data_IF_432838330996
#
_entry.id   IF_432838330996
#
_cell.length_a   1.000
_cell.length_b   1.000
_cell.length_c   1.000
_cell.angle_alpha   90.00
_cell.angle_beta   90.00
_cell.angle_gamma   90.00
#
_symmetry.space_group_name_H-M   'P 1'
#
loop_
_entity.id
_entity.type
_entity.pdbx_description
1 polymer ?
#
# COMPACT_ATOMS: atom_id res chain seq x y z
N UNK A 1 6.99 17.79 -5.29
CA UNK A 1 6.48 18.99 -6.59
C UNK A 1 5.85 19.70 -5.73
N UNK A 2 5.80 21.23 -5.88
CA UNK A 2 5.78 22.30 -5.02
C UNK A 2 3.96 22.69 -5.77
N UNK A 3 3.38 22.80 -5.11
CA UNK A 3 1.60 23.55 -4.95
C UNK A 3 1.69 24.48 -5.06
N UNK A 4 0.56 25.23 -5.62
CA UNK A 4 0.16 26.77 -5.86
C UNK A 4 0.48 27.28 -4.50
N UNK A 5 -0.30 26.71 -3.16
CA UNK A 5 -0.30 26.98 -2.44
C UNK A 5 0.91 26.91 -1.49
N UNK A 6 2.35 26.81 -1.44
CA UNK A 6 3.34 26.65 -1.32
C UNK A 6 3.66 25.42 -0.46
N UNK A 7 2.65 24.52 -0.43
CA UNK A 7 2.75 22.94 0.01
C UNK A 7 3.54 22.25 -0.94
N UNK A 8 4.33 21.00 -0.35
CA UNK A 8 5.38 19.86 -1.40
C UNK A 8 4.56 18.50 -1.23
N UNK A 9 4.33 18.25 -2.48
CA UNK A 9 4.00 16.90 -2.75
C UNK A 9 5.44 16.33 -2.38
N UNK A 10 5.64 15.12 -1.67
CA UNK A 10 6.83 14.36 -1.08
C UNK A 10 6.94 12.92 -2.05
N UNK A 11 5.59 12.50 -2.82
CA UNK A 11 5.60 11.61 -3.85
C UNK A 11 5.79 9.87 -2.64
N UNK A 12 6.07 9.49 -3.20
CA UNK A 12 6.81 8.05 -2.32
C UNK A 12 5.37 7.11 -2.22
N UNK A 13 4.78 6.83 -3.26
CA UNK A 13 3.56 6.18 -3.96
C UNK A 13 3.95 4.26 -3.31
N UNK A 14 2.65 3.89 -2.95
CA UNK A 14 3.76 2.49 -2.05
C UNK A 14 2.59 1.21 -2.99
N UNK A 15 2.72 0.22 -3.08
CA UNK A 15 2.13 -1.16 -3.19
C UNK A 15 2.60 -1.92 -1.44
N UNK A 16 1.49 -2.04 -1.15
CA UNK A 16 1.68 -2.71 0.35
C UNK A 16 0.91 -4.06 0.48
N UNK A 17 1.37 -5.16 0.30
CA UNK A 17 0.61 -6.44 1.40
C UNK A 17 -0.06 -6.35 2.08
N UNK A 18 -0.80 -6.98 2.89
CA UNK A 18 -1.79 -7.15 4.42
C UNK A 18 -0.82 -7.95 5.16
N UNK A 19 0.64 -8.11 5.05
CA UNK A 19 1.54 -8.45 6.34
C UNK A 19 2.42 -6.88 6.61
N UNK A 20 2.17 -5.97 5.87
CA UNK A 20 2.92 -4.63 5.57
C UNK A 20 3.81 -4.80 4.98
N UNK A 21 4.10 -5.87 3.78
CA UNK A 21 5.52 -5.55 3.59
C UNK A 21 5.48 -4.70 2.32
N UNK A 22 6.52 -4.11 1.78
CA UNK A 22 6.25 -3.32 0.40
C UNK A 22 6.83 -3.98 -0.59
N UNK A 23 5.65 -4.00 -1.92
CA UNK A 23 5.98 -4.43 -2.68
C UNK A 23 7.04 -3.66 -3.64
N UNK A 24 6.28 -2.51 -4.10
CA UNK A 24 7.23 -1.43 -4.98
C UNK A 24 6.42 0.21 -3.84
N UNK A 25 7.82 0.72 -4.23
CA UNK A 25 8.07 2.39 -3.95
C UNK A 25 8.34 3.29 -4.58
N UNK A 26 7.43 4.12 -5.04
CA UNK A 26 7.84 5.02 -5.86
C UNK A 26 9.30 5.95 -5.39
N UNK A 27 9.98 6.82 -6.14
CA UNK A 27 10.94 7.69 -5.84
C UNK A 27 10.18 9.17 -5.50
N UNK A 28 11.77 9.93 -4.48
CA UNK A 28 10.78 11.52 -5.37
C UNK A 28 11.21 11.86 -6.42
N UNK A 29 11.21 11.43 -7.59
CA UNK A 29 10.96 11.64 -9.07
C UNK A 29 9.92 11.31 -10.11
N UNK A 30 9.15 11.79 -10.90
CA UNK A 30 7.88 11.16 -12.07
C UNK A 30 8.64 9.76 -12.11
N UNK A 31 7.80 8.65 -11.72
CA UNK A 31 8.40 7.63 -11.65
C UNK A 31 6.86 6.90 -11.70
N UNK A 32 6.87 5.72 -12.41
CA UNK A 32 5.88 4.58 -12.48
C UNK A 32 6.41 3.06 -11.69
N UNK A 33 5.57 2.56 -10.54
CA UNK A 33 5.69 1.58 -10.40
C UNK A 33 4.87 0.48 -10.39
N UNK A 34 4.71 -0.93 -10.53
CA UNK A 34 4.29 -1.84 -10.80
C UNK A 34 4.70 -3.50 -9.90
N UNK A 35 3.39 -3.78 -9.67
CA UNK A 35 3.84 -5.05 -8.58
C UNK A 35 2.48 -6.07 -9.21
N UNK A 36 3.20 -7.43 -8.94
CA UNK A 36 2.48 -8.57 -8.95
C UNK A 36 1.50 -8.63 -7.56
N UNK A 37 0.01 -9.03 -7.29
CA UNK A 37 -1.13 -9.15 -6.31
C UNK A 37 -1.14 -10.35 -6.08
N UNK A 38 -0.24 -11.33 -5.39
CA UNK A 38 -0.42 -12.76 -4.82
C UNK A 38 -2.18 -12.55 -4.03
N UNK A 39 -3.20 -13.18 -4.69
CA UNK A 39 -4.37 -13.11 -4.34
C UNK A 39 -4.98 -14.05 -3.52
N UNK A 40 -4.05 -15.18 -3.69
CA UNK A 40 -4.38 -16.84 -2.21
C UNK A 40 -3.43 -16.03 -1.58
N UNK A 41 -2.49 -15.69 -1.34
CA UNK A 41 -1.29 -15.50 0.01
C UNK A 41 -2.53 -14.22 0.49
N UNK A 42 -2.95 -13.41 0.18
CA UNK A 42 -3.70 -12.67 0.73
C UNK A 42 -5.17 -12.84 1.22
N UNK A 43 -5.54 -13.92 0.58
CA UNK A 43 -7.05 -14.81 1.61
C UNK A 43 -6.45 -15.49 2.66
N UNK A 44 -5.16 -16.09 2.46
CA UNK A 44 -4.75 -17.27 3.45
C UNK A 44 -4.75 -15.96 4.92
N UNK A 45 -4.08 -14.70 4.45
CA UNK A 45 -3.90 -13.52 5.84
C UNK A 45 -5.18 -13.59 6.40
N UNK A 46 -6.26 -13.01 5.34
CA UNK A 46 -7.50 -12.59 6.09
C UNK A 46 -7.78 -13.77 6.74
N UNK A 47 -7.64 -15.06 6.29
CA UNK A 47 -8.23 -16.22 7.10
C UNK A 47 -6.90 -16.88 8.68
N UNK A 48 -5.96 -16.15 8.72
CA UNK A 48 -4.92 -16.03 9.67
C UNK A 48 -5.54 -15.61 10.55
N UNK A 49 -5.74 -13.69 10.54
CA UNK A 49 -6.04 -13.02 11.52
C UNK A 49 -7.71 -11.66 10.71
N UNK A 50 -9.06 -12.74 10.86
CA UNK A 50 -9.85 -12.07 10.74
C UNK A 50 -10.38 -11.41 11.49
N UNK A 51 -9.91 -10.28 11.53
CA UNK A 51 -10.29 -8.77 12.31
C UNK A 51 -11.49 -8.26 11.97
N UNK A 52 -11.82 -8.31 10.59
CA UNK A 52 -13.60 -8.19 9.92
C UNK A 52 -14.55 -8.74 10.99
N UNK A 53 -14.48 -10.24 11.55
CA UNK A 53 -14.75 -10.67 11.91
C UNK A 53 -15.32 -11.03 13.32
N UNK A 54 -14.09 -10.49 13.87
CA UNK A 54 -13.79 -10.21 15.42
C UNK A 54 -14.27 -8.53 15.70
N UNK A 55 -14.51 -7.94 14.87
CA UNK A 55 -14.94 -6.53 15.00
C UNK A 55 -16.43 -6.58 15.69
N UNK A 56 -16.61 -5.96 16.38
CA UNK A 56 -17.87 -5.60 17.60
C UNK A 56 -18.29 -4.19 17.24
N UNK A 57 -19.50 -3.79 16.58
CA UNK A 57 -20.18 -2.79 16.27
C UNK A 57 -20.74 -2.12 17.46
#
# INVERSE_FOLDING_TARGET
GAKPDGSTCYGRSMIIDPWGTVLAQAHDSETIIMADIDMEHMARIRRTLPVLENRRL
#
